data_IF_881668455808
#
_entry.id   IF_881668455808
#
_cell.length_a   1.000
_cell.length_b   1.000
_cell.length_c   1.000
_cell.angle_alpha   90.00
_cell.angle_beta   90.00
_cell.angle_gamma   90.00
#
_symmetry.space_group_name_H-M   'P 1'
#
loop_
_entity.id
_entity.type
_entity.pdbx_description
1 polymer ?
#
# COMPACT_ATOMS: atom_id res chain seq x y z
N UNK A 1 27.89 -32.73 33.89
CA UNK A 1 28.16 -33.76 33.51
C UNK A 1 27.75 -33.43 31.95
N UNK A 2 28.61 -34.53 31.30
CA UNK A 2 28.58 -34.15 29.65
C UNK A 2 28.15 -35.62 28.76
N UNK A 3 27.33 -35.32 27.98
CA UNK A 3 26.84 -36.09 27.18
C UNK A 3 27.41 -36.28 25.28
N UNK A 4 28.12 -37.32 25.15
CA UNK A 4 28.39 -37.49 23.88
C UNK A 4 27.66 -37.70 23.34
N UNK A 5 26.84 -37.85 22.29
CA UNK A 5 26.90 -39.48 21.00
C UNK A 5 26.82 -38.85 19.36
N UNK A 6 27.71 -38.62 18.48
CA UNK A 6 28.15 -39.89 17.79
C UNK A 6 26.82 -40.82 17.42
N UNK A 7 26.64 -41.31 16.26
CA UNK A 7 27.70 -40.72 14.84
C UNK A 7 26.45 -40.44 13.95
N UNK A 8 26.45 -39.76 12.45
CA UNK A 8 26.00 -40.13 11.28
C UNK A 8 26.12 -41.32 10.29
N UNK A 9 25.33 -42.05 9.70
CA UNK A 9 25.83 -42.00 8.11
C UNK A 9 25.22 -41.29 7.06
N UNK A 10 25.81 -40.82 6.01
CA UNK A 10 25.47 -40.48 4.43
C UNK A 10 25.15 -41.70 4.22
N UNK A 11 23.90 -40.88 2.76
CA UNK A 11 23.90 -41.84 1.49
C UNK A 11 23.24 -41.11 0.34
N UNK A 12 24.30 -41.13 -0.48
CA UNK A 12 24.33 -40.67 -2.16
C UNK A 12 23.40 -41.16 -3.32
N UNK A 13 23.04 -39.80 -3.88
CA UNK A 13 22.12 -40.14 -5.17
C UNK A 13 22.02 -40.83 -5.60
N UNK A 14 20.67 -40.96 -6.16
CA UNK A 14 20.60 -42.01 -7.59
C UNK A 14 19.66 -41.25 -8.06
N UNK A 15 19.50 -41.03 -9.81
CA UNK A 15 19.14 -40.74 -11.03
C UNK A 15 17.92 -41.08 -11.90
N UNK A 16 16.83 -40.33 -12.16
CA UNK A 16 16.26 -40.90 -13.52
C UNK A 16 14.88 -41.99 -13.77
N UNK A 17 13.90 -41.53 -14.27
CA UNK A 17 13.11 -42.78 -14.35
C UNK A 17 11.31 -42.28 -14.18
N UNK A 18 10.93 -41.88 -15.62
CA UNK A 18 10.11 -41.31 -16.46
C UNK A 18 8.12 -42.28 -16.25
N UNK A 19 7.75 -41.51 -16.46
CA UNK A 19 5.85 -42.00 -17.33
C UNK A 19 4.81 -42.53 -15.97
N UNK A 20 3.71 -41.82 -16.55
CA UNK A 20 2.27 -42.47 -16.35
C UNK A 20 1.78 -42.54 -14.76
N UNK A 21 0.23 -42.76 -14.42
CA UNK A 21 -0.58 -42.20 -14.81
C UNK A 21 -1.88 -42.65 -14.04
N UNK A 22 -2.92 -41.92 -14.06
CA UNK A 22 -4.44 -42.07 -12.99
C UNK A 22 -3.66 -42.87 -11.82
N UNK A 23 -4.70 -42.92 -11.01
CA UNK A 23 -6.27 -42.92 -11.19
C UNK A 23 -7.16 -42.02 -10.13
N UNK A 24 -8.51 -42.13 -10.17
CA UNK A 24 -9.09 -41.43 -8.80
C UNK A 24 -9.83 -41.87 -7.46
N UNK A 25 -8.92 -40.86 -6.69
CA UNK A 25 -9.06 -41.00 -5.61
C UNK A 25 -10.98 -40.75 -4.80
N UNK A 26 -11.87 -41.34 -4.69
CA UNK A 26 -13.18 -40.52 -4.01
C UNK A 26 -13.63 -40.83 -2.73
N UNK A 27 -13.23 -40.18 -1.79
CA UNK A 27 -13.49 -40.01 -0.49
C UNK A 27 -14.80 -39.55 -0.16
N UNK A 28 -15.32 -40.22 0.56
CA UNK A 28 -17.18 -40.03 0.36
C UNK A 28 -18.07 -39.68 1.49
N UNK A 29 -18.90 -38.64 1.68
CA UNK A 29 -19.19 -38.20 2.69
C UNK A 29 -20.34 -39.31 3.16
N UNK A 30 -19.93 -39.59 5.05
CA UNK A 30 -21.44 -40.13 5.97
C UNK A 30 -22.08 -39.20 6.32
N UNK A 31 -23.24 -39.69 6.70
CA UNK A 31 -24.51 -38.78 7.27
C UNK A 31 -25.38 -39.40 7.70
N UNK A 32 -25.25 -39.45 9.40
CA UNK A 32 -26.27 -40.28 9.83
C UNK A 32 -25.61 -39.05 11.56
N UNK A 33 -27.08 -39.26 12.36
CA UNK A 33 -28.41 -39.36 12.12
C UNK A 33 -29.22 -37.83 13.07
N UNK A 34 -30.80 -38.14 13.41
CA UNK A 34 -31.37 -37.54 13.59
C UNK A 34 -31.47 -37.08 14.99
N UNK A 35 -32.69 -36.11 15.09
CA UNK A 35 -32.97 -35.47 16.46
C UNK A 35 -34.03 -34.73 16.17
N UNK A 36 -34.88 -34.79 17.05
CA UNK A 36 -36.24 -34.65 17.22
C UNK A 36 -36.45 -32.79 17.79
N UNK A 37 -37.11 -31.79 17.77
CA UNK A 37 -38.27 -31.29 16.57
C UNK A 37 -38.94 -30.63 17.75
N UNK A 38 -39.58 -30.19 17.11
CA UNK A 38 -40.81 -29.03 17.70
C UNK A 38 -41.78 -27.92 16.61
N UNK A 39 -42.83 -28.10 16.44
CA UNK A 39 -43.85 -27.78 15.47
C UNK A 39 -44.57 -26.26 15.41
N UNK A 40 -44.41 -25.57 15.01
CA UNK A 40 -44.57 -24.22 15.83
C UNK A 40 -45.70 -22.99 14.37
N UNK A 41 -46.78 -23.50 13.85
CA UNK A 41 -47.64 -22.35 13.75
C UNK A 41 -47.82 -21.56 12.38
N UNK A 42 -48.27 -21.77 11.13
CA UNK A 42 -47.90 -20.57 10.17
C UNK A 42 -48.99 -19.67 9.95
N UNK A 43 -48.87 -18.21 10.00
CA UNK A 43 -50.04 -17.62 9.63
C UNK A 43 -49.47 -16.09 8.54
N UNK A 44 -50.33 -16.73 7.53
CA UNK A 44 -50.16 -15.18 6.60
C UNK A 44 -51.60 -14.32 6.86
N UNK A 45 -50.96 -13.10 6.42
CA UNK A 45 -51.97 -12.29 6.49
C UNK A 45 -51.70 -11.03 5.72
N UNK A 46 -52.21 -11.13 4.05
CA UNK A 46 -52.14 -10.12 3.05
C UNK A 46 -53.24 -9.01 3.66
N UNK A 47 -53.23 -7.77 2.99
CA UNK A 47 -54.46 -7.04 3.45
C UNK A 47 -54.64 -6.01 2.02
N UNK A 48 -55.34 -5.71 1.31
CA UNK A 48 -55.50 -5.48 -0.09
C UNK A 48 -56.99 -4.78 -0.46
N UNK A 49 -57.55 -3.84 -0.32
CA UNK A 49 -58.45 -2.47 -0.52
C UNK A 49 -58.42 -1.28 -0.54
N UNK A 50 -58.75 -0.11 -1.18
CA UNK A 50 -59.90 -0.23 -2.39
C UNK A 50 -59.48 1.37 -2.35
N UNK A 51 -59.57 2.25 -3.54
CA UNK A 51 -60.47 1.76 -4.98
C UNK A 51 -61.89 2.59 -4.57
N UNK A 52 -61.73 4.00 -5.30
CA UNK A 52 -62.81 4.68 -5.66
C UNK A 52 -61.98 6.22 -6.29
N UNK A 53 -62.08 6.87 -7.27
CA UNK A 53 -62.78 6.35 -8.70
C UNK A 53 -63.54 7.78 -9.13
N UNK A 54 -63.45 7.74 -10.46
CA UNK A 54 -63.74 8.83 -11.60
C UNK A 54 -62.66 9.65 -11.98
N UNK A 55 -62.41 9.65 -13.38
CA UNK A 55 -62.95 10.04 -14.53
C UNK A 55 -63.06 11.64 -14.88
N UNK A 56 -62.80 12.66 -16.12
CA UNK A 56 -62.55 12.20 -17.45
C UNK A 56 -62.26 12.98 -18.26
N UNK A 57 -61.01 13.22 -19.22
CA UNK A 57 -61.70 14.22 -20.31
C UNK A 57 -60.87 15.59 -20.11
N UNK A 58 -60.96 16.55 -20.74
CA UNK A 58 -60.37 16.72 -22.02
C UNK A 58 -60.13 18.62 -22.48
N UNK A 59 -58.71 18.42 -23.80
CA UNK A 59 -58.80 19.84 -24.52
C UNK A 59 -59.39 20.99 -24.44
N UNK A 60 -58.08 21.92 -24.79
CA UNK A 60 -57.87 22.84 -25.81
C UNK A 60 -58.47 24.57 -25.61
N UNK A 61 -57.12 25.01 -25.82
CA UNK A 61 -57.41 26.39 -26.11
C UNK A 61 -57.93 27.67 -26.33
N UNK A 62 -56.95 28.57 -26.69
CA UNK A 62 -57.37 30.02 -27.11
C UNK A 62 -58.11 31.32 -25.87
N UNK A 63 -58.00 32.74 -26.37
CA UNK A 63 -56.66 33.76 -26.57
C UNK A 63 -57.24 34.48 -27.32
N UNK A 64 -56.85 35.79 -26.80
CA UNK A 64 -56.51 37.44 -27.07
C UNK A 64 -55.35 38.02 -26.35
N UNK A 65 -54.30 38.84 -27.46
CA UNK A 65 -54.28 40.35 -28.05
C UNK A 65 -55.21 41.60 -27.38
N UNK A 66 -54.63 42.28 -27.03
CA UNK A 66 -53.71 43.32 -27.58
C UNK A 66 -53.27 44.74 -26.87
N UNK A 67 -52.77 45.49 -27.25
CA UNK A 67 -52.13 46.40 -28.49
C UNK A 67 -50.80 46.98 -27.82
N UNK A 68 -50.11 47.49 -29.44
CA UNK A 68 -48.81 48.70 -28.54
C UNK A 68 -49.02 50.11 -29.15
N UNK A 69 -47.93 50.70 -29.08
CA UNK A 69 -46.80 51.19 -29.10
C UNK A 69 -46.45 52.70 -27.72
N UNK A 70 -45.12 53.12 -28.44
CA UNK A 70 -44.09 53.76 -29.26
C UNK A 70 -43.34 54.47 -28.18
N UNK A 71 -42.01 54.68 -28.46
CA UNK A 71 -41.00 54.11 -29.16
C UNK A 71 -39.70 54.51 -28.25
N UNK A 72 -37.94 54.41 -28.73
CA UNK A 72 -37.83 55.00 -30.11
C UNK A 72 -35.58 53.86 -29.90
N UNK A 73 -35.11 54.37 -30.63
CA UNK A 73 -33.90 55.09 -30.18
C UNK A 73 -32.56 53.79 -30.00
N UNK A 74 -32.47 53.15 -31.20
CA UNK A 74 -31.51 52.10 -31.47
C UNK A 74 -29.99 52.87 -32.40
N UNK A 75 -29.00 51.89 -32.83
CA UNK A 75 -28.71 50.72 -32.63
C UNK A 75 -27.31 50.67 -31.74
N UNK A 76 -26.76 49.22 -31.81
CA UNK A 76 -26.60 47.96 -32.27
C UNK A 76 -25.88 46.84 -31.59
N UNK A 77 -26.60 45.72 -31.73
CA UNK A 77 -26.19 44.78 -32.74
C UNK A 77 -24.23 44.46 -32.47
N UNK A 78 -24.26 43.51 -32.48
CA UNK A 78 -24.69 41.60 -32.66
C UNK A 78 -24.43 40.74 -31.56
N UNK A 79 -24.73 39.54 -31.10
CA UNK A 79 -25.62 38.63 -31.28
C UNK A 79 -25.35 37.14 -31.95
N UNK A 80 -26.15 36.42 -32.05
CA UNK A 80 -25.97 35.05 -32.01
C UNK A 80 -24.93 34.27 -31.99
N UNK A 81 -25.18 33.30 -31.11
CA UNK A 81 -24.84 31.78 -31.67
C UNK A 81 -23.48 30.93 -31.41
N UNK A 82 -23.91 29.71 -30.69
CA UNK A 82 -22.91 28.35 -30.37
C UNK A 82 -23.00 27.53 -32.39
N UNK A 83 -22.02 27.06 -32.73
CA UNK A 83 -22.08 25.84 -33.24
C UNK A 83 -20.84 24.82 -33.33
N UNK A 84 -21.27 23.74 -33.08
CA UNK A 84 -20.30 22.87 -32.64
C UNK A 84 -19.92 22.25 -34.32
N UNK A 85 -18.24 22.67 -34.54
CA UNK A 85 -17.34 21.76 -34.79
C UNK A 85 -16.01 22.67 -35.20
N UNK A 86 -14.99 21.34 -34.45
CA UNK A 86 -13.95 20.90 -35.17
C UNK A 86 -12.76 20.56 -34.17
N UNK A 87 -12.64 19.12 -34.39
CA UNK A 87 -11.16 18.41 -33.82
C UNK A 87 -9.97 19.47 -34.58
N UNK A 88 -9.58 20.15 -33.67
CA UNK A 88 -7.96 20.52 -33.88
C UNK A 88 -6.78 19.48 -33.28
N UNK A 89 -6.34 18.72 -34.07
CA UNK A 89 -5.22 17.54 -33.91
C UNK A 89 -3.76 18.46 -33.41
N UNK A 90 -3.93 18.78 -31.83
CA UNK A 90 -2.60 19.39 -31.48
C UNK A 90 -1.28 18.64 -32.19
N UNK A 91 -0.19 19.10 -32.73
CA UNK A 91 0.43 18.51 -33.22
C UNK A 91 1.62 18.44 -32.36
N UNK A 92 2.25 16.98 -32.29
CA UNK A 92 3.60 17.25 -31.56
C UNK A 92 4.51 18.08 -30.79
N UNK A 93 4.71 18.77 -29.90
CA UNK A 93 6.05 19.69 -29.78
C UNK A 93 7.01 18.81 -29.60
N UNK A 94 7.96 19.19 -30.87
CA UNK A 94 9.48 18.53 -30.33
C UNK A 94 10.64 18.81 -29.24
N UNK A 95 10.29 17.48 -28.59
CA UNK A 95 11.14 17.86 -27.88
C UNK A 95 12.43 18.30 -27.84
N UNK A 96 13.35 18.89 -26.80
CA UNK A 96 14.22 19.44 -27.36
C UNK A 96 15.61 18.29 -26.45
N UNK A 97 16.32 17.39 -26.94
CA UNK A 97 16.87 16.12 -26.15
C UNK A 97 17.86 16.16 -25.81
N UNK A 98 18.55 17.80 -25.52
CA UNK A 98 19.57 18.67 -24.19
C UNK A 98 18.29 18.14 -23.13
N UNK A 99 17.75 18.91 -22.67
CA UNK A 99 16.26 18.64 -21.69
C UNK A 99 16.39 17.35 -21.17
N UNK A 100 15.98 16.40 -21.75
CA UNK A 100 16.33 15.14 -21.08
C UNK A 100 17.56 14.29 -20.74
N UNK A 101 18.88 14.57 -20.93
CA UNK A 101 19.76 14.37 -21.01
C UNK A 101 20.14 15.05 -19.75
N UNK A 102 19.97 15.98 -19.13
CA UNK A 102 20.24 17.31 -18.08
C UNK A 102 19.46 16.63 -17.01
N UNK A 103 17.99 16.24 -17.39
CA UNK A 103 16.99 15.59 -15.89
C UNK A 103 17.95 14.24 -15.67
N UNK A 104 18.34 13.38 -16.71
CA UNK A 104 18.72 12.12 -16.70
C UNK A 104 20.46 12.44 -15.27
N UNK A 105 21.18 13.20 -16.24
CA UNK A 105 21.95 13.45 -14.97
C UNK A 105 22.03 13.73 -13.41
N UNK A 106 21.07 14.51 -13.61
CA UNK A 106 20.49 15.04 -12.00
C UNK A 106 19.92 13.47 -11.64
N UNK A 107 18.97 12.74 -12.48
CA UNK A 107 18.92 11.45 -11.87
C UNK A 107 19.66 10.28 -11.23
N UNK A 108 20.87 10.12 -12.19
CA UNK A 108 21.91 9.52 -11.65
C UNK A 108 23.10 10.58 -10.70
N UNK A 109 22.89 11.15 -10.05
CA UNK A 109 23.51 12.45 -9.22
C UNK A 109 22.55 12.40 -7.61
N UNK A 110 21.52 12.20 -8.22
CA UNK A 110 20.64 11.51 -7.05
C UNK A 110 20.60 10.49 -6.58
N UNK A 111 20.96 9.31 -7.62
CA UNK A 111 21.26 7.59 -7.34
C UNK A 111 22.23 7.50 -6.40
N UNK A 112 23.50 8.60 -6.79
CA UNK A 112 25.07 8.10 -6.16
C UNK A 112 24.65 8.86 -4.64
N UNK A 113 24.18 9.85 -4.55
CA UNK A 113 24.33 10.28 -3.05
C UNK A 113 22.53 9.62 -2.60
N UNK A 114 21.58 8.67 -3.36
CA UNK A 114 20.93 7.29 -2.18
C UNK A 114 21.48 6.08 -2.03
N UNK A 115 23.05 6.13 -2.33
CA UNK A 115 23.77 5.00 -1.88
C UNK A 115 23.31 4.85 -0.26
N UNK A 116 23.39 4.11 0.58
CA UNK A 116 23.70 3.45 2.12
C UNK A 116 24.94 4.15 2.32
N UNK A 117 24.92 5.41 3.34
CA UNK A 117 26.39 5.02 3.87
C UNK A 117 26.53 3.47 3.93
N UNK A 118 27.53 2.71 3.91
CA UNK A 118 27.57 1.30 4.43
C UNK A 118 27.36 1.30 5.83
N UNK A 119 26.64 -0.27 6.22
CA UNK A 119 27.04 -0.42 7.54
C UNK A 119 28.55 -0.77 7.99
N UNK A 120 28.63 0.73 8.45
CA UNK A 120 30.06 0.91 8.69
C UNK A 120 30.49 0.36 9.93
N UNK A 121 31.55 -1.09 9.73
CA UNK A 121 32.11 -1.95 10.71
C UNK A 121 33.12 -0.62 11.69
N UNK A 122 32.93 -0.63 13.05
CA UNK A 122 33.69 0.17 13.70
C UNK A 122 34.70 0.47 13.93
N UNK A 123 35.52 0.45 12.63
CA UNK A 123 37.38 0.33 12.54
C UNK A 123 37.78 1.22 11.28
N UNK A 124 37.69 2.36 11.43
CA UNK A 124 38.95 3.12 10.49
C UNK A 124 38.35 4.51 10.54
N UNK A 125 37.14 5.14 11.37
CA UNK A 125 36.74 6.48 11.44
C UNK A 125 37.51 7.30 12.37
N UNK A 126 37.43 8.44 11.67
CA UNK A 126 38.35 9.67 12.65
C UNK A 126 37.05 10.17 13.66
N UNK A 127 37.45 9.95 15.30
CA UNK A 127 36.74 10.62 16.49
C UNK A 127 35.44 11.74 15.95
N UNK A 128 36.37 12.85 15.64
CA UNK A 128 35.30 14.43 15.18
C UNK A 128 34.64 13.84 14.16
N UNK A 129 34.67 13.00 13.39
CA UNK A 129 33.68 12.64 12.15
C UNK A 129 32.43 11.94 12.83
N UNK A 130 32.85 11.33 14.00
CA UNK A 130 31.39 9.94 14.54
C UNK A 130 30.52 11.41 15.55
N UNK A 131 31.42 12.42 16.09
CA UNK A 131 30.60 12.91 17.03
C UNK A 131 30.14 14.38 16.00
N UNK A 132 30.63 14.97 15.04
CA UNK A 132 29.59 15.57 13.85
C UNK A 132 28.66 14.83 13.36
N UNK A 133 28.51 13.57 13.27
CA UNK A 133 27.40 12.96 12.65
C UNK A 133 25.98 12.41 13.68
N UNK A 134 26.56 12.45 14.82
CA UNK A 134 25.99 11.93 15.93
C UNK A 134 25.23 13.31 16.50
N UNK A 135 25.98 13.98 16.77
CA UNK A 135 25.28 15.47 16.86
C UNK A 135 24.17 16.28 15.76
N UNK A 136 24.54 15.82 14.48
CA UNK A 136 23.44 16.19 13.65
C UNK A 136 22.33 15.34 13.62
N UNK A 137 22.59 13.47 13.77
CA UNK A 137 21.79 12.97 14.13
C UNK A 137 20.83 13.47 15.42
N UNK A 138 21.28 14.15 16.61
CA UNK A 138 20.91 14.68 18.03
C UNK A 138 19.87 15.81 17.46
N UNK A 139 20.34 16.90 16.82
CA UNK A 139 19.66 17.86 16.53
C UNK A 139 18.25 17.95 15.27
N UNK A 140 18.16 16.58 14.88
CA UNK A 140 17.78 16.07 14.12
C UNK A 140 16.50 15.12 14.77
N UNK A 141 16.51 14.36 15.97
CA UNK A 141 15.65 14.07 16.35
C UNK A 141 14.92 15.34 17.44
N UNK A 142 15.32 16.23 17.67
CA UNK A 142 14.88 17.57 18.25
C UNK A 142 13.41 17.80 17.32
N UNK A 143 13.54 17.56 16.35
CA UNK A 143 12.08 17.80 15.41
C UNK A 143 11.44 16.31 15.12
N UNK A 144 12.29 15.70 14.89
CA UNK A 144 11.53 14.34 14.35
C UNK A 144 11.54 13.16 15.43
N UNK A 145 11.13 13.09 17.21
CA UNK A 145 11.39 12.33 18.22
C UNK A 145 11.49 10.80 17.92
N UNK A 146 12.00 10.57 18.66
CA UNK A 146 11.50 9.12 19.02
C UNK A 146 10.19 8.48 19.46
N UNK A 147 9.49 7.60 18.48
CA UNK A 147 8.44 6.91 19.09
C UNK A 147 8.30 6.56 19.69
N UNK A 148 9.76 5.59 20.43
CA UNK A 148 9.61 5.00 21.38
C UNK A 148 9.63 5.70 23.15
N UNK A 149 10.47 6.70 22.64
CA UNK A 149 10.12 7.56 24.07
C UNK A 149 8.79 8.91 23.83
N UNK A 150 8.41 8.81 22.91
CA UNK A 150 7.48 9.92 23.16
C UNK A 150 5.44 8.96 23.09
N UNK A 151 5.80 7.24 23.13
CA UNK A 151 4.74 6.26 22.94
C UNK A 151 3.56 6.75 24.03
N UNK A 152 4.06 7.17 25.07
CA UNK A 152 2.69 7.67 25.79
C UNK A 152 1.64 8.89 25.52
N UNK A 153 2.46 9.39 25.04
CA UNK A 153 1.95 11.00 24.28
C UNK A 153 1.05 10.07 22.68
N UNK A 154 1.56 9.36 22.20
CA UNK A 154 1.06 8.47 21.19
C UNK A 154 -0.44 7.93 21.53
N UNK A 155 -0.12 6.70 22.69
CA UNK A 155 -1.31 6.40 23.31
C UNK A 155 -2.53 7.38 24.06
N UNK A 156 -1.88 8.09 24.49
CA UNK A 156 -3.13 9.01 24.88
C UNK A 156 -3.65 9.41 23.65
N UNK A 157 -3.21 10.28 22.95
CA UNK A 157 -3.82 10.10 21.71
C UNK A 157 -4.99 9.68 20.71
N UNK A 158 -4.21 8.26 20.51
CA UNK A 158 -4.62 7.02 20.27
C UNK A 158 -6.14 6.93 21.48
N UNK A 159 -6.10 7.05 22.41
CA UNK A 159 -7.04 6.86 23.74
C UNK A 159 -8.60 7.12 22.73
N UNK A 160 -9.13 6.02 23.61
CA UNK A 160 -10.49 6.10 22.91
C UNK A 160 -11.25 5.98 21.32
N UNK A 161 -10.19 5.92 20.64
CA UNK A 161 -9.79 5.64 18.72
C UNK A 161 -9.65 4.04 18.77
N UNK A 162 -10.42 3.97 17.25
CA UNK A 162 -10.24 3.04 16.33
C UNK A 162 -8.39 3.59 15.74
N UNK A 163 -7.77 2.85 16.46
CA UNK A 163 -6.50 2.53 15.66
C UNK A 163 -6.28 1.88 14.77
N UNK A 164 -5.56 2.21 13.53
CA UNK A 164 -5.59 1.63 12.27
C UNK A 164 -3.83 1.40 12.21
N UNK A 165 -3.10 0.40 11.64
CA UNK A 165 -1.91 0.24 11.46
C UNK A 165 -1.54 0.30 9.92
N UNK A 166 -0.60 0.84 9.32
CA UNK A 166 0.02 0.71 8.13
C UNK A 166 1.55 0.85 7.97
N UNK A 167 2.18 -0.57 7.85
CA UNK A 167 3.66 -0.62 7.67
C UNK A 167 4.18 -0.91 6.04
N UNK A 168 4.69 -0.27 6.07
CA UNK A 168 6.36 -0.40 5.22
C UNK A 168 6.66 -1.92 5.30
N UNK A 169 7.64 -2.44 4.21
CA UNK A 169 8.13 -3.72 4.54
C UNK A 169 9.76 -3.85 4.34
N UNK A 170 9.74 -2.95 3.34
CA UNK A 170 12.14 -2.76 3.03
C UNK A 170 12.88 -1.65 3.76
N UNK A 171 13.40 -2.04 4.72
CA UNK A 171 13.80 -1.05 5.58
C UNK A 171 12.93 -0.89 6.66
N UNK A 172 11.61 -1.34 7.16
CA UNK A 172 10.84 -1.29 7.99
C UNK A 172 10.43 -2.49 8.88
N UNK A 173 10.27 -3.75 7.91
CA UNK A 173 10.22 -4.78 8.60
C UNK A 173 11.17 -5.46 8.51
N UNK A 174 11.54 -5.56 7.48
CA UNK A 174 12.99 -6.14 6.85
C UNK A 174 14.18 -5.17 7.08
N UNK A 175 15.53 -5.77 7.07
CA UNK A 175 16.30 -4.92 6.83
C UNK A 175 16.89 -4.77 5.44
N UNK A 176 17.87 -3.47 5.50
CA UNK A 176 17.86 -3.29 3.63
C UNK A 176 18.91 -4.02 2.86
N UNK A 177 19.11 -5.11 2.39
CA UNK A 177 19.79 -5.83 1.88
C UNK A 177 19.72 -5.83 0.67
N UNK A 178 21.53 -6.12 0.02
CA UNK A 178 22.32 -6.09 -1.32
C UNK A 178 21.13 -6.91 -2.10
N UNK A 179 21.10 -7.77 -2.13
CA UNK A 179 19.95 -9.13 -2.86
C UNK A 179 18.21 -8.52 -1.88
N UNK A 180 17.40 -7.99 -2.95
CA UNK A 180 15.72 -8.37 -2.59
C UNK A 180 15.51 -9.73 -2.33
N UNK A 181 15.41 -10.35 -3.09
CA UNK A 181 15.25 -11.92 -2.10
C UNK A 181 15.07 -12.45 -0.99
N UNK A 182 16.32 -11.52 -0.56
CA UNK A 182 17.24 -12.49 1.12
C UNK A 182 16.67 -10.98 2.13
N UNK A 183 15.64 -10.43 1.85
CA UNK A 183 14.95 -9.02 2.70
C UNK A 183 13.56 -9.81 3.15
N UNK A 184 14.26 -10.67 4.02
CA UNK A 184 13.36 -11.74 5.12
C UNK A 184 13.26 -11.16 6.36
N UNK A 185 11.87 -10.89 6.93
CA UNK A 185 11.22 -10.65 8.04
C UNK A 185 11.41 -12.05 9.19
N UNK A 186 12.11 -11.31 10.22
CA UNK A 186 12.59 -12.71 11.63
C UNK A 186 10.93 -13.09 11.64
N UNK A 187 11.19 -14.21 12.12
CA UNK A 187 9.67 -15.04 13.06
C UNK A 187 9.95 -13.96 14.18
N UNK A 188 10.48 -13.51 15.19
CA UNK A 188 10.07 -12.48 16.17
C UNK A 188 9.25 -11.35 15.17
N UNK A 189 9.63 -10.89 14.72
CA UNK A 189 9.07 -9.67 13.84
C UNK A 189 7.25 -10.17 12.68
N UNK A 190 7.55 -11.55 12.66
CA UNK A 190 6.48 -12.01 12.27
C UNK A 190 5.15 -12.29 13.63
N UNK A 191 5.43 -12.94 14.62
CA UNK A 191 4.79 -13.20 15.84
C UNK A 191 4.46 -11.59 16.04
N UNK A 192 5.04 -10.56 16.07
CA UNK A 192 4.62 -9.12 16.74
C UNK A 192 3.95 -8.75 16.15
N UNK A 193 3.85 -8.45 14.56
CA UNK A 193 2.95 -7.99 13.26
C UNK A 193 2.07 -9.14 13.41
N UNK A 194 1.76 -10.23 14.16
CA UNK A 194 0.71 -11.22 13.58
C UNK A 194 -0.37 -10.46 15.08
N UNK A 195 0.36 -10.38 16.43
CA UNK A 195 0.05 -9.70 17.61
C UNK A 195 -0.84 -8.26 17.32
N UNK A 196 -0.14 -7.73 16.46
CA UNK A 196 -1.04 -6.04 15.85
C UNK A 196 -2.04 -6.76 15.25
N UNK A 197 -1.70 -7.22 14.37
CA UNK A 197 -3.37 -7.54 13.27
C UNK A 197 -4.55 -8.15 14.58
N UNK A 198 -4.02 -8.90 15.99
CA UNK A 198 -5.75 -9.17 16.55
C UNK A 198 -5.59 -8.50 17.15
N UNK A 199 -5.30 -7.35 17.60
CA UNK A 199 -5.48 -5.83 18.34
C UNK A 199 -6.10 -4.92 17.61
N UNK A 200 -5.83 -4.32 16.36
CA UNK A 200 -5.86 -3.41 15.33
C UNK A 200 -6.06 -4.10 13.79
N UNK A 201 -7.16 -3.09 12.55
CA UNK A 201 -6.77 -3.56 11.25
C UNK A 201 -5.46 -3.41 11.02
N UNK A 202 -4.72 -4.01 10.30
CA UNK A 202 -3.22 -3.58 9.93
C UNK A 202 -3.17 -4.76 8.58
N UNK A 203 -2.05 -3.13 8.13
CA UNK A 203 -1.88 -3.03 6.64
C UNK A 203 -0.11 -3.21 5.99
N UNK A 204 0.09 -3.96 5.21
CA UNK A 204 1.50 -3.78 5.10
C UNK A 204 1.21 -2.94 3.00
N UNK A 205 1.58 -2.16 3.39
CA UNK A 205 2.42 -1.58 2.13
C UNK A 205 3.73 -1.59 1.31
N UNK A 206 3.71 -2.11 -0.12
CA UNK A 206 5.13 -2.09 -0.61
C UNK A 206 5.06 -1.59 -2.43
N UNK A 207 6.55 -1.46 -2.48
CA UNK A 207 6.74 -1.64 -3.63
C UNK A 207 6.46 -2.57 -4.98
N UNK A 208 6.78 -4.11 -3.56
CA UNK A 208 6.45 -5.23 -4.14
C UNK A 208 5.69 -5.35 -4.61
N UNK A 209 5.52 -6.66 -5.98
CA UNK A 209 4.18 -7.56 -6.08
C UNK A 209 3.82 -8.25 -5.00
N UNK A 210 2.33 -7.81 -4.95
CA UNK A 210 1.49 -8.17 -3.54
C UNK A 210 1.60 -9.61 -3.06
N UNK A 211 1.73 -10.90 -4.19
CA UNK A 211 1.95 -12.13 -4.02
C UNK A 211 3.78 -12.05 -3.22
N UNK A 212 4.92 -11.54 -3.36
CA UNK A 212 6.30 -11.75 -3.11
C UNK A 212 6.25 -11.15 -1.77
N UNK A 213 5.61 -9.89 -1.37
CA UNK A 213 5.39 -9.11 -0.13
C UNK A 213 4.79 -10.68 0.68
N UNK A 214 3.81 -10.83 0.58
CA UNK A 214 2.83 -12.02 0.90
C UNK A 214 4.08 -13.53 1.38
N UNK A 215 4.41 -14.03 0.43
CA UNK A 215 5.94 -14.88 0.44
C UNK A 215 6.53 -14.58 2.33
N UNK A 216 7.00 -13.81 1.49
CA UNK A 216 7.92 -13.33 3.01
C UNK A 216 7.11 -12.92 4.56
N UNK A 217 5.73 -12.56 4.80
CA UNK A 217 5.12 -12.05 5.57
C UNK A 217 4.54 -13.34 6.55
N UNK A 218 3.94 -14.02 5.31
CA UNK A 218 2.54 -15.39 5.37
C UNK A 218 1.66 -14.98 6.66
N UNK A 219 1.14 -14.04 7.03
CA UNK A 219 0.05 -14.15 7.12
C UNK A 219 -0.89 -13.16 6.70
N UNK A 220 -2.59 -14.04 6.38
CA UNK A 220 -3.48 -14.21 5.75
C UNK A 220 -4.70 -12.59 6.51
N UNK A 221 -4.22 -12.61 7.98
CA UNK A 221 -5.28 -12.23 8.30
C UNK A 221 -5.08 -10.14 8.42
N UNK A 222 -3.71 -9.96 7.50
CA UNK A 222 -3.34 -8.95 6.99
C UNK A 222 -3.63 -8.44 5.62
N UNK A 223 -4.09 -6.79 5.49
CA UNK A 223 -4.12 -6.24 3.90
C UNK A 223 -2.78 -6.22 3.46
N UNK A 224 -2.66 -6.65 2.18
CA UNK A 224 -1.50 -6.33 1.57
C UNK A 224 -1.92 -5.60 0.27
N UNK A 225 -0.79 -4.18 0.31
CA UNK A 225 -0.98 -3.56 -0.43
C UNK A 225 0.81 -2.89 -1.84
N UNK A 226 0.31 -4.19 -2.25
CA UNK A 226 1.52 -4.46 -3.23
C UNK A 226 1.76 -3.56 -4.30
N UNK A 227 2.63 -3.43 -5.21
CA UNK A 227 3.41 -2.16 -6.66
C UNK A 227 3.02 -0.95 -6.17
N UNK A 228 3.60 -0.45 -4.88
CA UNK A 228 3.43 1.00 -4.31
C UNK A 228 1.82 0.89 -4.19
N UNK A 229 0.71 0.08 -4.06
CA UNK A 229 -0.42 0.24 -3.01
C UNK A 229 -0.94 0.23 -4.36
N UNK A 230 -1.09 -0.26 -5.54
CA UNK A 230 -1.95 -0.33 -6.97
C UNK A 230 -2.55 -1.57 -6.90
N UNK A 231 -2.10 -3.01 -6.30
CA UNK A 231 -2.33 -4.21 -5.82
C UNK A 231 -2.64 -4.46 -4.87
N UNK A 232 -4.02 -3.55 -4.03
CA UNK A 232 -4.69 -4.35 -3.13
C UNK A 232 -5.57 -5.28 -2.72
N UNK A 233 -5.18 -6.38 -1.75
CA UNK A 233 -5.88 -7.35 -1.35
C UNK A 233 -6.10 -7.47 0.04
N UNK A 234 -6.96 -8.08 0.66
CA UNK A 234 -7.49 -8.12 2.21
C UNK A 234 -8.71 -8.90 2.50
N UNK A 235 -8.77 -9.68 3.87
CA UNK A 235 -9.64 -10.19 4.17
C UNK A 235 -11.07 -9.62 4.07
N UNK A 236 -12.28 -9.83 3.34
CA UNK A 236 -13.15 -9.57 3.73
C UNK A 236 -14.15 -10.12 4.95
N UNK A 237 -13.75 -10.98 5.68
CA UNK A 237 -14.37 -11.49 7.12
C UNK A 237 -13.27 -11.50 7.92
N UNK A 238 -13.13 -9.76 8.12
CA UNK A 238 -12.14 -9.48 9.19
C UNK A 238 -12.80 -9.66 10.31
N UNK A 239 -12.99 -10.40 11.44
CA UNK A 239 -13.79 -11.00 12.16
C UNK A 239 -14.66 -9.89 13.28
N UNK A 240 -15.63 -9.91 12.73
CA UNK A 240 -16.92 -9.36 13.17
C UNK A 240 -16.57 -7.60 13.78
N UNK A 241 -15.51 -6.96 13.66
CA UNK A 241 -15.20 -5.69 14.79
C UNK A 241 -15.51 -4.53 13.56
N UNK A 242 -15.07 -4.67 12.14
CA UNK A 242 -15.15 -3.31 11.50
C UNK A 242 -16.37 -3.87 10.32
N UNK A 243 -16.75 -2.48 9.94
CA UNK A 243 -17.38 -2.42 8.64
C UNK A 243 -16.57 -2.38 7.29
N UNK A 244 -16.84 -3.40 6.59
CA UNK A 244 -16.44 -2.99 5.57
C UNK A 244 -17.12 -2.75 4.12
N UNK A 245 -16.60 -1.73 3.48
CA UNK A 245 -17.21 -1.02 2.68
C UNK A 245 -16.13 -0.84 1.32
N UNK A 246 -15.35 -1.39 1.16
CA UNK A 246 -14.29 -1.88 0.14
C UNK A 246 -14.82 -2.98 -1.05
N UNK A 247 -14.17 -3.05 -2.14
CA UNK A 247 -14.49 -3.37 -3.39
C UNK A 247 -14.35 -5.21 -2.91
N UNK A 248 -15.50 -5.88 -3.25
CA UNK A 248 -15.56 -7.03 -3.10
C UNK A 248 -15.38 -8.61 -4.00
N UNK A 249 -14.34 -8.97 -3.64
CA UNK A 249 -14.03 -10.02 -5.23
C UNK A 249 -13.75 -11.24 -4.34
N UNK A 250 -13.86 -12.73 -5.21
CA UNK A 250 -13.48 -13.67 -4.81
C UNK A 250 -12.14 -14.16 -5.07
N UNK A 251 -11.25 -14.70 -3.63
CA UNK A 251 -9.82 -15.27 -4.06
C UNK A 251 -9.71 -16.48 -5.35
N UNK A 252 -8.56 -16.85 -5.25
CA UNK A 252 -8.62 -18.31 -6.12
C UNK A 252 -9.59 -19.94 -5.33
N UNK A 253 -9.61 -19.19 -3.83
CA UNK A 253 -10.35 -20.17 -3.26
C UNK A 253 -11.92 -19.88 -3.28
N UNK A 254 -12.27 -18.86 -3.88
CA UNK A 254 -13.93 -18.87 -3.96
C UNK A 254 -14.44 -17.88 -2.47
N UNK A 255 -13.52 -17.70 -1.74
CA UNK A 255 -13.61 -16.79 -0.48
C UNK A 255 -13.78 -15.31 -1.04
N UNK A 256 -14.63 -14.48 -0.42
CA UNK A 256 -14.79 -13.37 0.14
C UNK A 256 -13.38 -12.62 0.31
N UNK A 257 -12.93 -11.22 -0.86
CA UNK A 257 -11.65 -10.48 -0.32
C UNK A 257 -12.09 -8.90 -0.89
N UNK A 258 -11.58 -8.46 0.11
CA UNK A 258 -11.49 -6.88 -0.39
C UNK A 258 -10.40 -6.91 -1.54
N UNK A 259 -10.32 -6.27 -2.65
CA UNK A 259 -9.50 -6.25 -3.84
C UNK A 259 -9.82 -5.44 -4.43
N UNK A 260 -8.74 -4.14 -5.06
CA UNK A 260 -8.58 -2.99 -5.63
C UNK A 260 -7.39 -2.78 -6.80
N UNK A 261 -7.34 -2.94 -8.09
CA UNK A 261 -6.50 -2.10 -8.40
C UNK A 261 -6.93 -1.07 -9.70
N UNK A 262 -6.35 -0.10 -9.36
CA UNK A 262 -6.78 1.15 -9.78
C UNK A 262 -6.13 1.66 -11.46
N UNK A 263 -5.25 0.44 -11.41
CA UNK A 263 -4.16 0.76 -12.99
C UNK A 263 -4.67 -1.01 -14.07
N UNK A 264 -5.64 -1.38 -13.66
CA UNK A 264 -5.93 -2.39 -13.85
C UNK A 264 -6.03 -2.76 -15.93
N UNK A 265 -6.81 -2.16 -16.18
CA UNK A 265 -6.55 -1.61 -18.04
C UNK A 265 -4.76 -1.95 -18.53
N UNK A 266 -3.74 -1.26 -17.50
CA UNK A 266 -1.90 -1.09 -17.97
C UNK A 266 -1.42 -2.79 -17.64
N UNK A 267 -2.24 -3.78 -17.16
CA UNK A 267 -1.61 -5.19 -16.74
C UNK A 267 -0.65 -5.17 -18.20
N UNK A 268 -1.79 -6.17 -19.50
CA UNK A 268 -0.76 -6.33 -20.80
C UNK A 268 0.04 -5.93 -21.17
N UNK A 269 0.40 -4.54 -20.93
CA UNK A 269 1.32 -3.05 -21.00
C UNK A 269 2.52 -3.14 -20.37
N UNK A 270 1.81 -3.61 -18.93
CA UNK A 270 3.28 -3.77 -18.08
C UNK A 270 4.02 -4.77 -18.42
N UNK A 271 3.05 -6.13 -18.56
CA UNK A 271 3.87 -7.48 -19.38
C UNK A 271 5.08 -7.14 -20.63
N UNK A 272 4.65 -6.54 -21.46
CA UNK A 272 4.77 -6.09 -23.06
C UNK A 272 5.76 -5.38 -22.45
N UNK A 273 6.30 -4.23 -21.64
CA UNK A 273 7.14 -2.91 -21.56
C UNK A 273 8.47 -3.64 -20.56
N UNK A 274 7.74 -4.89 -19.41
CA UNK A 274 8.90 -5.91 -18.73
C UNK A 274 9.21 -6.31 -19.52
N UNK A 275 8.89 -7.46 -20.55
CA UNK A 275 9.73 -8.21 -21.57
C UNK A 275 10.56 -7.48 -22.48
N UNK A 276 10.36 -6.30 -22.90
CA UNK A 276 11.34 -5.38 -23.59
C UNK A 276 12.33 -5.82 -22.96
N UNK A 277 12.46 -4.52 -21.62
CA UNK A 277 13.39 -4.42 -20.59
C UNK A 277 14.29 -5.39 -19.98
N UNK A 278 13.66 -6.54 -20.25
CA UNK A 278 14.33 -8.05 -20.14
C UNK A 278 15.24 -8.06 -20.92
N UNK A 279 15.08 -8.29 -22.38
CA UNK A 279 15.82 -8.49 -23.30
C UNK A 279 16.88 -7.37 -23.64
N UNK A 280 16.76 -6.08 -23.17
CA UNK A 280 16.86 -4.84 -23.16
C UNK A 280 18.37 -4.82 -22.87
N UNK A 281 17.88 -5.58 -21.35
CA UNK A 281 19.32 -5.20 -20.21
C UNK A 281 20.14 -6.95 -20.02
N UNK A 282 19.77 -7.92 -20.68
CA UNK A 282 20.17 -9.21 -20.93
C UNK A 282 21.88 -8.82 -21.49
N UNK A 283 22.29 -8.42 -21.58
CA UNK A 283 23.55 -7.88 -22.44
C UNK A 283 24.69 -7.02 -21.26
N UNK A 284 23.75 -6.21 -20.42
CA UNK A 284 24.62 -5.64 -19.19
C UNK A 284 24.85 -6.49 -17.52
N UNK A 285 26.02 -6.66 -17.73
CA UNK A 285 26.31 -7.48 -16.58
C UNK A 285 26.26 -6.63 -15.76
N UNK A 286 25.37 -7.24 -14.37
CA UNK A 286 24.86 -6.99 -13.39
C UNK A 286 23.40 -6.29 -13.18
N UNK A 287 22.84 -6.34 -13.98
CA UNK A 287 21.41 -5.91 -14.37
C UNK A 287 20.57 -7.20 -14.11
N UNK A 288 18.92 -6.32 -13.58
CA UNK A 288 18.09 -7.54 -13.67
C UNK A 288 16.64 -6.73 -13.70
N UNK A 289 15.95 -6.98 -14.16
CA UNK A 289 14.52 -6.88 -14.02
C UNK A 289 13.26 -7.12 -13.20
N UNK A 290 12.93 -6.82 -12.58
CA UNK A 290 11.69 -7.41 -11.74
C UNK A 290 10.42 -6.91 -12.09
N UNK A 291 9.41 -7.96 -12.27
CA UNK A 291 8.03 -7.95 -12.61
C UNK A 291 7.54 -7.62 -11.22
N UNK A 292 7.65 -6.35 -10.57
CA UNK A 292 6.80 -6.12 -9.67
C UNK A 292 4.81 -5.51 -10.09
N UNK A 293 4.42 -6.77 -11.36
CA UNK A 293 3.12 -6.34 -11.62
C UNK A 293 2.33 -4.75 -12.31
N UNK A 294 2.40 -3.79 -11.46
CA UNK A 294 2.00 -2.39 -11.74
C UNK A 294 3.29 -1.36 -11.80
N UNK A 295 4.48 -2.04 -11.77
CA UNK A 295 5.75 -2.08 -11.58
C UNK A 295 6.80 -2.57 -12.29
N UNK A 296 7.80 -2.06 -13.08
CA UNK A 296 8.74 -2.94 -13.53
C UNK A 296 10.24 -2.24 -13.48
N UNK A 297 10.99 -3.10 -12.13
CA UNK A 297 11.84 -2.25 -11.49
C UNK A 297 13.55 -3.23 -11.87
N UNK A 298 14.22 -1.80 -13.04
CA UNK A 298 15.18 -2.81 -12.83
C UNK A 298 16.46 -2.30 -12.22
N UNK A 299 17.07 -3.11 -11.28
CA UNK A 299 18.11 -2.85 -10.71
C UNK A 299 19.56 -2.67 -11.21
N UNK A 300 20.05 -2.26 -10.78
CA UNK A 300 21.19 -1.63 -11.55
C UNK A 300 22.69 -1.04 -10.51
N UNK A 301 22.22 -1.69 -9.26
CA UNK A 301 23.41 -1.99 -7.92
C UNK A 301 24.50 -2.71 -8.33
N UNK A 302 24.57 -3.53 -8.94
CA UNK A 302 25.48 -4.72 -9.97
C UNK A 302 26.39 -4.37 -11.10
N UNK A 303 25.90 -3.45 -11.28
CA UNK A 303 26.04 -2.73 -12.99
C UNK A 303 27.02 -1.76 -12.90
N UNK A 304 28.49 -1.94 -13.38
CA UNK A 304 29.47 -1.03 -13.32
C UNK A 304 28.98 0.80 -13.72
N UNK A 305 29.23 1.72 -12.92
CA UNK A 305 28.87 3.20 -12.63
C UNK A 305 29.08 3.44 -14.02
N UNK A 306 30.21 2.89 -14.82
CA UNK A 306 30.30 3.43 -16.24
C UNK A 306 29.36 3.27 -17.15
N UNK A 307 28.57 2.36 -16.83
CA UNK A 307 27.60 2.02 -17.88
C UNK A 307 26.07 2.25 -17.37
N UNK A 308 26.06 3.14 -16.43
CA UNK A 308 24.72 4.01 -15.48
C UNK A 308 24.11 4.94 -16.45
N UNK A 309 24.74 5.78 -16.85
CA UNK A 309 24.47 6.45 -18.01
C UNK A 309 23.55 6.14 -19.45
N UNK A 310 24.21 5.15 -19.62
CA UNK A 310 23.96 4.13 -20.83
C UNK A 310 22.82 3.26 -20.67
N UNK A 311 22.60 2.67 -19.61
CA UNK A 311 21.64 2.01 -19.46
C UNK A 311 20.23 3.13 -19.17
N UNK A 312 20.48 3.63 -18.29
CA UNK A 312 19.30 4.80 -18.13
C UNK A 312 18.66 5.45 -19.31
N UNK A 313 19.73 5.68 -20.13
CA UNK A 313 19.19 6.53 -21.86
C UNK A 313 18.50 5.24 -22.41
N UNK A 314 18.88 3.97 -22.21
CA UNK A 314 18.38 2.91 -22.95
C UNK A 314 16.85 2.67 -22.56
N UNK A 315 16.48 3.41 -21.06
CA UNK A 315 15.28 2.86 -20.46
C UNK A 315 14.41 3.74 -21.23
N UNK A 316 15.14 5.27 -21.06
CA UNK A 316 14.28 6.28 -21.08
C UNK A 316 14.11 6.26 -22.85
N UNK A 317 14.64 6.14 -23.42
CA UNK A 317 14.60 6.57 -25.31
C UNK A 317 13.12 5.00 -25.15
N UNK A 318 13.16 4.01 -24.74
CA UNK A 318 11.98 2.55 -24.55
C UNK A 318 11.21 3.38 -24.38
N UNK A 319 10.95 3.99 -23.30
CA UNK A 319 9.79 4.64 -22.80
C UNK A 319 8.76 5.95 -23.89
N UNK A 320 9.78 6.53 -24.47
CA UNK A 320 9.11 7.52 -25.59
C UNK A 320 7.94 6.91 -26.01
N UNK A 321 7.94 5.73 -26.68
CA UNK A 321 6.83 4.94 -27.21
C UNK A 321 5.69 4.68 -26.38
N UNK A 322 5.49 4.75 -24.91
CA UNK A 322 5.15 4.40 -24.13
C UNK A 322 4.87 5.95 -22.70
N UNK A 323 3.75 7.17 -23.63
CA UNK A 323 3.76 8.04 -22.86
C UNK A 323 2.36 7.76 -21.88
N UNK A 324 2.16 6.78 -21.43
CA UNK A 324 1.27 6.27 -20.59
C UNK A 324 1.65 5.93 -19.07
N UNK A 325 3.10 5.71 -19.51
CA UNK A 325 4.00 4.85 -18.40
C UNK A 325 4.96 6.24 -18.04
N UNK A 326 5.24 6.11 -16.95
CA UNK A 326 6.62 7.15 -15.47
C UNK A 326 7.51 6.58 -15.47
N UNK A 327 8.78 6.67 -15.33
CA UNK A 327 9.89 6.53 -15.17
C UNK A 327 10.02 7.41 -13.89
N UNK A 328 10.44 6.52 -12.61
CA UNK A 328 11.02 6.76 -11.37
C UNK A 328 12.09 6.27 -10.96
N UNK A 329 12.80 6.64 -9.67
CA UNK A 329 14.10 5.88 -9.81
C UNK A 329 14.25 6.15 -8.26
N UNK A 330 14.96 5.09 -7.40
CA UNK A 330 14.80 4.72 -6.03
C UNK A 330 16.73 4.58 -5.68
N UNK A 331 17.15 4.02 -4.89
CA UNK A 331 18.42 3.03 -4.28
C UNK A 331 18.97 2.25 -4.96
N UNK A 332 19.55 2.59 -6.32
CA UNK A 332 20.10 2.06 -7.35
C UNK A 332 18.91 1.04 -7.72
N UNK A 333 17.78 1.54 -8.29
CA UNK A 333 16.71 1.22 -9.51
C UNK A 333 16.51 2.26 -10.28
N UNK A 334 15.78 1.48 -11.29
CA UNK A 334 14.95 2.47 -12.17
C UNK A 334 13.49 1.82 -11.95
N UNK A 335 12.47 2.92 -11.97
CA UNK A 335 11.30 2.18 -11.74
C UNK A 335 10.30 2.73 -12.98
N UNK A 336 9.91 1.29 -14.19
CA UNK A 336 8.81 2.09 -14.80
C UNK A 336 7.36 1.28 -14.61
N UNK A 337 6.04 2.64 -14.27
CA UNK A 337 5.10 2.08 -13.76
C UNK A 337 3.63 3.17 -14.92
N UNK A 338 2.85 2.56 -14.64
CA UNK A 338 1.65 3.46 -15.12
C UNK A 338 1.95 4.80 -14.33
N UNK A 339 1.63 5.58 -15.36
CA UNK A 339 1.45 7.57 -15.26
C UNK A 339 -0.20 7.73 -14.51
N UNK A 340 -0.67 6.86 -13.59
CA UNK A 340 -1.98 7.31 -13.19
C UNK A 340 -1.41 7.93 -12.05
N UNK A 341 -2.61 9.09 -11.55
CA UNK A 341 -2.62 9.88 -10.20
C UNK A 341 -2.77 9.08 -9.02
N UNK A 342 -1.86 7.86 -8.52
CA UNK A 342 -1.84 7.33 -7.63
C UNK A 342 -0.43 7.07 -6.49
N UNK A 343 -0.20 6.90 -5.96
CA UNK A 343 0.80 6.41 -4.49
C UNK A 343 0.50 6.04 -3.38
N UNK A 344 1.44 5.49 -2.58
CA UNK A 344 0.97 4.99 -0.99
C UNK A 344 -0.30 5.46 -0.06
N UNK A 345 -0.06 7.08 -0.48
CA UNK A 345 -0.92 7.57 0.38
C UNK A 345 -2.42 7.22 0.05
N UNK A 346 -2.58 7.46 -1.49
CA UNK A 346 -3.59 7.22 -1.91
C UNK A 346 -4.20 5.64 -1.69
N UNK A 347 -3.26 4.57 -1.40
CA UNK A 347 -3.61 3.20 -1.40
C UNK A 347 -4.09 3.16 0.65
N UNK A 348 -3.21 3.73 1.45
CA UNK A 348 -3.89 4.28 2.59
C UNK A 348 -5.23 4.57 3.19
N UNK A 349 -5.86 6.27 1.96
CA UNK A 349 -7.07 6.33 2.19
C UNK A 349 -8.06 5.68 1.47
N UNK A 350 -7.73 4.49 0.37
CA UNK A 350 -8.75 3.31 -0.09
C UNK A 350 -8.85 2.69 1.29
N UNK A 351 -7.65 2.02 2.15
CA UNK A 351 -7.93 1.01 3.12
C UNK A 351 -8.68 1.63 4.53
N UNK A 352 -8.47 2.95 4.61
CA UNK A 352 -9.53 3.66 5.78
C UNK A 352 -10.63 3.52 5.01
N UNK A 353 -10.89 3.88 4.11
CA UNK A 353 -12.64 4.20 3.38
C UNK A 353 -13.09 2.41 3.79
N UNK A 354 -12.19 1.68 3.14
CA UNK A 354 -12.54 0.16 2.77
C UNK A 354 -13.05 -0.41 4.29
N UNK A 355 -12.01 0.19 5.05
CA UNK A 355 -12.79 -0.06 6.71
C UNK A 355 -13.46 0.54 7.30
N UNK A 356 -14.40 1.18 6.64
CA UNK A 356 -15.25 2.13 7.33
C UNK A 356 -15.13 3.46 8.16
N UNK A 357 -13.62 4.04 8.05
CA UNK A 357 -12.85 4.91 8.56
C UNK A 357 -13.28 6.00 7.32
N UNK A 358 -14.17 6.65 6.85
CA UNK A 358 -13.87 7.60 5.45
C UNK A 358 -14.88 8.52 6.44
N UNK A 359 -14.23 9.84 6.40
CA UNK A 359 -14.47 11.06 7.12
C UNK A 359 -14.61 10.52 8.42
N UNK A 360 -14.12 9.60 9.16
CA UNK A 360 -14.19 9.79 10.62
C UNK A 360 -13.38 10.20 11.44
N UNK A 361 -13.96 10.84 12.48
CA UNK A 361 -13.37 11.57 13.44
C UNK A 361 -12.65 10.78 14.11
N UNK A 362 -13.19 9.49 14.48
CA UNK A 362 -12.96 8.33 15.35
C UNK A 362 -11.71 7.39 15.06
N UNK A 363 -11.37 7.37 13.83
CA UNK A 363 -9.91 6.47 13.61
C UNK A 363 -8.61 7.51 13.84
N UNK A 364 -7.29 6.69 14.21
CA UNK A 364 -6.08 6.71 14.42
C UNK A 364 -5.29 5.95 13.96
N UNK A 365 -4.80 6.67 12.53
CA UNK A 365 -4.23 5.53 11.60
C UNK A 365 -2.75 5.90 12.23
N UNK A 366 -1.78 4.83 12.16
CA UNK A 366 -0.04 4.88 12.41
C UNK A 366 0.39 4.33 11.30
N UNK A 367 1.11 4.67 10.58
CA UNK A 367 2.05 4.73 9.30
C UNK A 367 3.29 4.25 9.91
N UNK A 368 4.36 2.91 9.58
CA UNK A 368 6.05 3.07 9.65
C UNK A 368 6.08 3.26 8.29
N UNK A 369 7.65 3.91 8.09
CA UNK A 369 8.25 3.81 6.94
C UNK A 369 9.54 4.23 6.45
N UNK A 370 10.61 3.20 5.86
CA UNK A 370 11.76 4.14 5.26
C UNK A 370 11.46 4.98 4.32
N UNK A 371 11.13 5.21 3.38
CA UNK A 371 11.66 5.59 1.95
C UNK A 371 10.36 6.46 1.39
N UNK A 372 10.78 7.51 0.25
CA UNK A 372 10.43 8.18 -0.19
C UNK A 372 9.54 8.26 -0.28
N UNK A 373 8.63 6.73 -0.97
CA UNK A 373 6.93 6.72 -1.12
C UNK A 373 6.20 6.40 -0.24
N UNK A 374 7.10 6.75 1.48
CA UNK A 374 6.53 6.50 2.23
C UNK A 374 5.68 7.94 2.88
N UNK A 375 6.56 9.18 2.33
CA UNK A 375 6.72 10.46 2.01
C UNK A 375 4.47 10.81 1.60
N UNK A 376 3.96 10.15 0.98
CA UNK A 376 2.67 10.59 0.76
C UNK A 376 1.83 10.16 1.71
N UNK A 377 1.75 9.08 2.44
CA UNK A 377 1.73 8.61 3.55
C UNK A 377 1.69 9.76 4.35
N UNK A 378 2.88 9.88 5.16
CA UNK A 378 2.69 10.57 5.83
C UNK A 378 2.28 12.17 5.66
N UNK A 379 2.34 12.81 4.40
CA UNK A 379 1.39 13.91 4.23
C UNK A 379 0.10 13.52 4.30
N UNK A 380 -0.56 12.58 3.99
CA UNK A 380 -1.81 12.08 4.01
C UNK A 380 -2.31 12.38 5.50
N UNK A 381 -1.51 11.24 6.36
CA UNK A 381 -1.66 11.80 7.90
C UNK A 381 -1.51 12.70 8.46
N UNK A 382 -0.85 13.68 8.04
CA UNK A 382 -0.38 15.01 8.80
C UNK A 382 -1.72 15.70 8.58
N UNK A 383 -2.53 15.85 7.57
CA UNK A 383 -3.76 16.06 7.20
C UNK A 383 -4.97 15.56 7.99
N UNK A 384 -4.71 14.84 8.63
CA UNK A 384 -5.82 14.46 9.77
C UNK A 384 -5.76 14.70 10.98
N UNK A 385 -6.75 15.05 12.05
CA UNK A 385 -6.60 15.86 12.90
C UNK A 385 -6.10 14.71 14.15
N UNK A 386 -5.99 13.86 13.89
CA UNK A 386 -5.67 12.33 14.87
C UNK A 386 -4.45 11.37 14.09
N UNK A 387 -3.63 11.03 14.42
CA UNK A 387 -2.70 10.34 13.03
C UNK A 387 -1.47 10.05 13.82
N UNK A 388 -0.79 9.15 13.24
CA UNK A 388 1.04 9.28 13.95
C UNK A 388 1.69 8.70 12.45
N UNK A 389 2.74 9.91 12.32
CA UNK A 389 3.65 9.27 11.09
C UNK A 389 5.01 8.88 11.57
N UNK A 390 5.37 8.00 11.25
CA UNK A 390 6.80 7.79 11.60
C UNK A 390 7.71 6.93 10.86
N UNK A 391 9.08 8.16 10.69
CA UNK A 391 9.87 7.54 9.66
C UNK A 391 11.09 6.53 10.52
N UNK A 392 11.44 5.13 9.41
CA UNK A 392 12.87 4.64 9.79
C UNK A 392 13.75 5.07 9.34
N UNK A 393 14.57 5.28 10.15
CA UNK A 393 16.11 6.02 9.77
C UNK A 393 16.91 6.13 11.11
N UNK A 394 18.42 5.68 10.72
CA UNK A 394 19.50 6.12 11.75
C UNK A 394 20.44 6.93 10.86
N UNK A 395 19.98 7.57 10.22
CA UNK A 395 20.44 8.89 9.28
C UNK A 395 19.49 9.88 9.61
N UNK A 396 20.53 11.81 9.72
CA UNK A 396 19.29 12.40 8.95
C UNK A 396 18.62 12.50 7.46
N UNK A 397 17.17 12.23 7.62
CA UNK A 397 16.58 12.40 6.38
C UNK A 397 15.35 13.96 6.11
N UNK A 398 15.53 14.39 5.55
CA UNK A 398 14.04 15.41 5.33
C UNK A 398 13.09 14.45 4.98
N UNK A 399 11.82 15.01 6.07
CA UNK A 399 10.91 13.71 6.44
C UNK A 399 9.64 14.74 6.34
N UNK A 400 8.41 14.66 6.39
CA UNK A 400 7.13 15.27 6.81
C UNK A 400 7.03 14.39 7.57
N UNK A 401 7.20 12.88 8.28
CA UNK A 401 6.81 12.42 9.51
C UNK A 401 7.13 12.84 10.67
N UNK A 402 5.75 13.10 11.86
CA UNK A 402 6.18 13.47 12.88
C UNK A 402 6.94 13.04 14.21
N UNK A 403 7.18 11.49 13.75
CA UNK A 403 8.41 10.94 14.97
C UNK A 403 9.18 10.02 13.88
N UNK A 404 10.18 9.53 14.65
CA UNK A 404 11.00 8.39 14.11
C UNK A 404 11.51 7.44 14.95
N UNK A 405 11.88 5.73 14.28
CA UNK A 405 12.56 5.09 14.61
C UNK A 405 14.26 4.84 13.83
N UNK A 406 14.70 4.16 14.73
CA UNK A 406 16.37 4.07 14.15
C UNK A 406 16.02 3.01 12.75
N UNK A 407 15.62 1.82 13.24
CA UNK A 407 15.76 0.26 12.55
C UNK A 407 14.74 -0.77 12.73
N UNK A 408 14.13 -1.50 12.04
CA UNK A 408 13.58 -2.51 12.41
C UNK A 408 13.10 -2.86 13.72
N UNK A 409 14.32 -2.99 14.22
CA UNK A 409 14.49 -3.43 16.01
C UNK A 409 13.32 -2.10 16.67
N UNK A 410 13.97 -1.11 16.54
CA UNK A 410 13.04 -0.23 17.46
C UNK A 410 11.69 -0.19 16.60
N UNK A 411 11.18 -0.45 15.18
CA UNK A 411 9.90 -0.85 15.24
C UNK A 411 9.00 -1.86 15.78
N UNK A 412 10.26 -3.18 16.06
CA UNK A 412 9.76 -4.69 16.72
C UNK A 412 9.25 -3.84 18.12
N UNK A 413 9.77 -3.00 18.25
CA UNK A 413 9.65 -2.77 20.21
C UNK A 413 8.63 -1.96 20.03
N UNK A 414 8.22 -1.17 19.37
CA UNK A 414 7.22 -0.04 18.97
C UNK A 414 6.00 -0.55 18.63
N UNK A 415 5.97 -2.02 17.95
CA UNK A 415 4.82 -2.65 17.66
C UNK A 415 4.51 -3.50 19.10
N UNK A 416 5.42 -4.10 19.65
CA UNK A 416 4.86 -4.86 20.96
C UNK A 416 4.61 -3.81 21.85
N UNK A 417 5.15 -2.55 22.23
CA UNK A 417 4.15 -1.59 22.86
C UNK A 417 3.02 -1.18 22.78
N UNK A 418 2.68 -1.16 21.14
CA UNK A 418 1.39 -0.85 20.86
C UNK A 418 0.06 -2.04 21.40
N UNK A 419 0.26 -3.32 21.06
CA UNK A 419 -0.21 -4.44 21.94
C UNK A 419 -0.11 -4.39 23.28
N UNK A 420 0.58 -4.23 23.82
CA UNK A 420 0.49 -4.07 25.29
C UNK A 420 -0.25 -2.99 25.96
N UNK A 421 0.05 -2.28 25.13
CA UNK A 421 -0.89 -1.25 25.59
C UNK A 421 -3.06 -1.23 25.55
N UNK A 422 -2.89 -1.71 24.15
CA UNK A 422 -4.31 -2.78 23.62
C UNK A 422 -4.70 -3.54 25.15
N UNK A 423 -4.11 -4.69 25.17
CA UNK A 423 -4.27 -5.89 25.86
C UNK A 423 -4.38 -4.83 27.75
N UNK A 424 -3.96 -4.54 27.69
CA UNK A 424 -3.45 -3.75 29.60
C UNK A 424 -4.87 -2.60 29.55
N UNK A 425 -5.02 -2.03 28.47
CA UNK A 425 -6.18 -1.14 28.29
C UNK A 425 -7.60 -1.65 28.38
N UNK A 426 -7.82 -3.15 28.41
CA UNK A 426 -9.01 -4.25 28.33
C UNK A 426 -8.91 -4.85 29.15
N UNK A 427 -8.11 -4.63 29.95
CA UNK A 427 -8.24 -6.12 31.08
C UNK A 427 -8.50 -5.04 32.66
N UNK A 428 -8.24 -3.59 31.97
CA UNK A 428 -8.90 -2.60 33.47
C UNK A 428 -10.36 -2.39 33.24
N UNK A 429 -11.01 -2.58 31.68
CA UNK A 429 -11.80 -2.15 31.31
C UNK A 429 -12.88 -3.75 32.09
N UNK A 430 -12.09 -4.85 31.73
CA UNK A 430 -13.06 -5.82 32.26
C UNK A 430 -13.02 -6.22 33.84
N UNK A 431 -11.99 -5.76 34.48
CA UNK A 431 -11.84 -5.75 35.83
C UNK A 431 -12.48 -4.44 36.78
N UNK A 432 -13.04 -3.22 36.09
CA UNK A 432 -14.12 -2.17 36.36
C UNK A 432 -15.67 -3.29 36.31
N UNK A 433 -15.89 -3.52 35.34
CA UNK A 433 -17.33 -4.34 35.12
C UNK A 433 -17.43 -5.55 35.56
N UNK A 434 -16.44 -6.15 36.03
CA UNK A 434 -16.71 -7.38 36.66
C UNK A 434 -16.81 -7.51 38.71
N UNK A 435 -16.42 -5.64 38.86
CA UNK A 435 -16.79 -5.09 40.12
C UNK A 435 -15.24 -5.56 41.24
N UNK A 436 -13.91 -6.16 41.11
CA UNK A 436 -13.30 -6.62 41.50
C UNK A 436 -12.10 -5.42 42.06
N UNK A 437 -12.91 -4.32 42.62
CA UNK A 437 -12.02 -3.52 43.55
C UNK A 437 -11.03 -4.39 44.46
N UNK A 438 -9.86 -4.24 44.25
CA UNK A 438 -8.64 -4.57 45.00
C UNK A 438 -8.39 -3.48 46.00
N UNK A 439 -8.89 -3.67 46.98
CA UNK A 439 -8.18 -2.49 48.00
C UNK A 439 -7.46 -2.69 48.77
N UNK A 440 -6.17 -1.90 48.89
CA UNK A 440 -5.18 -2.28 49.24
C UNK A 440 -5.19 -1.62 51.02
#
# INVERSE_FOLDING_TARGET
MIYKFEGAPSFDSFDQGDTESADVGLLRASLTTLGEGMVGGMLLRSKRAGVVGGETLSSSCNSTLSVSPLSSGSPSTNGALVSMKNMAVAAPKKHAPNLDKARLMTWIDAMRAQSPPRFRSLHGENPETIDMEAAAYSAWLEKHPSALSTFEKVAKLAKNKQVVVFLDYDGTLSPIVSNPDRAIMTDEMRSTVKEVATCFPTAIISGRARPKVYEFVQLSELYYAGSHGMDIMGPANSASVFKINGTLAKDKMGNDVVFFQPASEFLPLMEKVCNILVETTKSIKGARVENNKFCATVHFRNVKEELWEALASKIQNILKDYPTLSLTHGRKVLEVRPAIVWDKGKAVNYLLNSLGFADSSDVFPVYIGDDRTDEDAFKLLNGMKHSCSILVTSVPKSTTASLSLRDPSEVMEYLRRLVHWKKWGSEKRNSVQNGRYFVN
#
